data_IF_509441216151
#
_entry.id   IF_509441216151
#
_cell.length_a   1.000
_cell.length_b   1.000
_cell.length_c   1.000
_cell.angle_alpha   90.00
_cell.angle_beta   90.00
_cell.angle_gamma   90.00
#
_symmetry.space_group_name_H-M   'P 1'
#
loop_
_entity.id
_entity.type
_entity.pdbx_description
1 polymer ?
#
# COMPACT_ATOMS: atom_id res chain seq x y z
N UNK A 1 68.19 -43.84 19.94
CA UNK A 1 68.24 -42.29 20.19
C UNK A 1 68.04 -42.02 19.52
N UNK A 2 66.87 -41.60 19.29
CA UNK A 2 66.52 -39.71 19.78
C UNK A 2 66.40 -38.92 18.61
N UNK A 3 65.43 -37.93 18.67
CA UNK A 3 65.12 -36.55 18.16
C UNK A 3 65.48 -36.23 16.87
N UNK A 4 64.96 -35.47 15.93
CA UNK A 4 64.57 -34.42 15.84
C UNK A 4 63.01 -34.31 15.29
N UNK A 5 61.89 -33.63 15.81
CA UNK A 5 61.13 -33.50 15.28
C UNK A 5 60.74 -31.99 14.95
N UNK A 6 60.22 -31.52 13.58
CA UNK A 6 60.02 -30.97 12.76
C UNK A 6 58.68 -30.39 12.51
N UNK A 7 58.03 -29.57 13.63
CA UNK A 7 56.83 -28.91 13.95
C UNK A 7 57.16 -27.64 12.80
N UNK A 8 56.30 -27.85 11.41
CA UNK A 8 55.52 -26.80 10.69
C UNK A 8 54.62 -26.63 10.87
N UNK A 9 54.04 -25.12 11.43
CA UNK A 9 52.74 -24.27 11.62
C UNK A 9 52.52 -24.38 10.34
N UNK A 10 51.45 -25.22 9.70
CA UNK A 10 50.51 -24.22 8.97
C UNK A 10 49.07 -23.75 9.33
N UNK A 11 49.63 -22.18 9.07
CA UNK A 11 48.79 -21.45 8.98
C UNK A 11 47.69 -21.38 8.70
N UNK A 12 46.51 -21.56 9.67
CA UNK A 12 44.54 -21.17 8.75
C UNK A 12 44.46 -19.86 8.05
N UNK A 13 44.84 -20.10 6.49
CA UNK A 13 43.95 -19.01 6.24
C UNK A 13 42.60 -18.95 6.19
N UNK A 14 42.27 -18.42 6.93
CA UNK A 14 40.57 -18.37 7.04
C UNK A 14 40.59 -17.29 6.09
N UNK A 15 40.10 -17.38 4.82
CA UNK A 15 39.63 -16.29 3.82
C UNK A 15 38.20 -15.85 4.37
N UNK A 16 37.85 -14.62 5.05
CA UNK A 16 36.75 -14.00 5.36
C UNK A 16 36.60 -13.29 3.96
N UNK A 17 35.85 -14.37 3.09
CA UNK A 17 34.58 -13.54 2.41
C UNK A 17 33.45 -12.81 2.91
N UNK A 18 34.18 -11.90 3.01
CA UNK A 18 32.92 -10.61 3.40
C UNK A 18 32.59 -9.89 2.21
N UNK A 19 31.64 -10.84 1.31
CA UNK A 19 30.61 -10.27 0.67
C UNK A 19 30.52 -9.52 0.87
N UNK A 20 30.69 -8.10 0.30
CA UNK A 20 29.97 -6.29 -0.02
C UNK A 20 28.75 -7.10 -0.02
N UNK A 21 27.67 -7.26 0.76
CA UNK A 21 26.85 -6.85 0.88
C UNK A 21 26.23 -5.55 0.31
N UNK A 22 26.95 -4.94 -0.68
CA UNK A 22 26.00 -4.02 -1.02
C UNK A 22 24.25 -3.79 -0.73
N UNK A 23 23.87 -3.30 0.32
CA UNK A 23 22.41 -3.24 0.86
C UNK A 23 22.59 -2.04 0.13
N UNK A 24 21.74 -1.97 -0.68
CA UNK A 24 21.10 -0.48 -1.72
C UNK A 24 20.22 0.07 -0.40
N UNK A 25 20.89 0.60 0.28
CA UNK A 25 20.02 1.48 1.29
C UNK A 25 18.66 1.65 0.70
N UNK A 26 17.58 1.07 1.11
CA UNK A 26 16.26 1.92 0.72
C UNK A 26 15.69 3.38 0.90
N UNK A 27 15.60 4.29 0.31
CA UNK A 27 15.01 5.63 -0.39
C UNK A 27 13.38 5.57 0.27
N UNK A 28 13.70 6.36 1.22
CA UNK A 28 12.31 6.80 1.76
C UNK A 28 11.81 7.88 0.62
N UNK A 29 10.66 7.34 0.34
CA UNK A 29 9.88 8.73 -0.73
C UNK A 29 8.94 9.50 -0.24
N UNK A 30 8.61 10.56 -0.28
CA UNK A 30 7.47 11.47 0.71
C UNK A 30 6.71 11.96 -0.34
N UNK A 31 5.73 11.20 -1.43
CA UNK A 31 5.14 11.78 -2.77
C UNK A 31 3.90 12.46 -2.29
N UNK A 32 3.51 13.16 -0.67
CA UNK A 32 2.74 14.00 -0.56
C UNK A 32 1.26 13.58 -0.48
N UNK A 33 0.62 14.26 -0.23
CA UNK A 33 -1.08 14.10 -0.32
C UNK A 33 -1.26 13.46 -1.43
N UNK A 34 -2.37 12.39 -1.55
CA UNK A 34 -2.97 11.74 -2.42
C UNK A 34 -4.42 11.52 -2.62
N UNK A 35 -5.18 11.64 -3.61
CA UNK A 35 -6.57 11.89 -3.28
C UNK A 35 -7.56 10.95 -4.39
N UNK A 36 -8.33 10.03 -3.70
CA UNK A 36 -9.16 9.36 -4.65
C UNK A 36 -10.53 9.26 -4.93
N UNK A 37 -11.25 9.79 -5.98
CA UNK A 37 -12.92 9.70 -5.65
C UNK A 37 -13.19 8.39 -6.46
N UNK A 38 -14.11 7.08 -5.77
CA UNK A 38 -13.68 5.64 -6.08
C UNK A 38 -15.67 5.38 -6.22
N UNK A 39 -15.80 4.55 -7.19
CA UNK A 39 -17.23 3.60 -7.29
C UNK A 39 -16.66 1.99 -6.78
N UNK A 40 -17.91 1.71 -6.50
CA UNK A 40 -17.82 0.16 -6.30
C UNK A 40 -18.87 -0.65 -7.17
N UNK A 41 -18.78 -1.94 -7.80
CA UNK A 41 -19.68 -2.44 -8.16
C UNK A 41 -19.73 -3.75 -7.53
N UNK A 42 -20.82 -4.98 -7.22
CA UNK A 42 -20.55 -5.97 -6.46
C UNK A 42 -21.81 -6.13 -5.63
N UNK A 43 -22.38 -6.98 -4.90
CA UNK A 43 -23.70 -7.20 -4.23
C UNK A 43 -23.53 -6.61 -3.00
N UNK A 44 -24.81 -5.67 -2.39
CA UNK A 44 -24.66 -5.56 -0.79
C UNK A 44 -25.93 -6.54 -0.44
N UNK A 45 -25.54 -7.00 1.07
CA UNK A 45 -26.63 -7.97 1.86
C UNK A 45 -26.99 -6.79 3.11
N UNK A 46 -28.48 -6.80 2.60
CA UNK A 46 -28.72 -6.14 4.05
C UNK A 46 -29.18 -6.80 5.20
N UNK A 47 -28.81 -6.80 6.13
CA UNK A 47 -28.40 -7.71 7.25
C UNK A 47 -29.81 -7.02 8.54
N UNK A 48 -30.43 -6.12 8.55
CA UNK A 48 -31.16 -5.69 9.16
C UNK A 48 -30.30 -4.36 10.14
N UNK A 49 -31.60 -3.34 10.45
CA UNK A 49 -30.81 -2.75 11.89
C UNK A 49 -30.09 -1.60 11.23
N UNK A 50 -29.97 -1.37 9.79
CA UNK A 50 -28.39 -0.45 9.09
C UNK A 50 -27.70 -1.16 9.26
N UNK A 51 -27.02 -2.38 9.54
CA UNK A 51 -26.27 -3.41 9.04
C UNK A 51 -26.35 -3.60 7.62
N UNK A 52 -25.48 -2.83 6.93
CA UNK A 52 -25.32 -3.72 5.31
C UNK A 52 -23.32 -4.33 5.04
N UNK A 53 -23.73 -5.61 4.29
CA UNK A 53 -22.15 -5.68 3.67
C UNK A 53 -22.24 -6.04 2.60
N UNK A 54 -21.08 -5.36 1.45
CA UNK A 54 -21.09 -4.59 0.43
C UNK A 54 -19.90 -5.75 0.07
N UNK A 55 -19.39 -6.84 -0.82
CA UNK A 55 -18.62 -7.44 -1.19
C UNK A 55 -18.51 -7.12 -2.93
N UNK A 56 -17.16 -7.02 -3.46
CA UNK A 56 -17.12 -6.29 -4.73
C UNK A 56 -15.89 -5.74 -4.77
N UNK A 57 -16.05 -5.11 -6.33
CA UNK A 57 -14.53 -4.18 -6.90
C UNK A 57 -14.85 -2.98 -6.75
N UNK A 58 -13.51 -2.04 -6.36
CA UNK A 58 -13.98 -0.63 -6.59
C UNK A 58 -12.63 -0.40 -7.36
N UNK A 59 -12.66 0.96 -7.91
CA UNK A 59 -12.47 1.49 -8.80
C UNK A 59 -11.75 2.62 -8.80
N UNK A 60 -10.89 3.42 -8.75
CA UNK A 60 -10.92 4.98 -9.48
C UNK A 60 -9.80 5.33 -9.93
N UNK A 61 -9.06 6.72 -9.55
CA UNK A 61 -7.90 7.40 -10.43
C UNK A 61 -7.53 8.25 -9.18
N UNK A 62 -6.37 7.61 -8.49
CA UNK A 62 -5.48 8.32 -7.56
C UNK A 62 -4.78 9.05 -7.58
N UNK A 63 -5.15 10.86 -7.49
CA UNK A 63 -4.30 11.53 -8.29
C UNK A 63 -3.28 12.05 -6.81
N UNK A 64 -1.85 11.76 -7.01
CA UNK A 64 -0.85 11.79 -6.00
C UNK A 64 0.10 13.13 -6.25
N UNK A 65 0.12 14.61 -5.52
CA UNK A 65 0.89 15.34 -5.51
C UNK A 65 2.62 15.70 -4.47
N UNK A 66 3.14 15.48 -6.03
CA UNK A 66 4.79 15.47 -5.40
C UNK A 66 5.30 16.86 -4.97
N UNK A 67 5.48 17.26 -3.80
CA UNK A 67 6.03 18.12 -3.67
C UNK A 67 7.46 17.98 -3.71
N UNK A 68 8.51 18.40 -5.20
CA UNK A 68 9.82 18.19 -5.29
C UNK A 68 10.48 18.85 -4.16
N UNK A 69 11.43 18.74 -3.86
CA UNK A 69 13.03 19.12 -3.03
C UNK A 69 13.31 20.64 -4.14
N UNK A 70 13.32 21.68 -3.88
CA UNK A 70 14.30 22.37 -4.40
C UNK A 70 12.81 23.54 -4.95
N UNK A 71 13.13 24.16 -6.30
CA UNK A 71 12.42 25.02 -7.03
C UNK A 71 11.50 24.44 -8.24
N UNK A 72 11.22 23.23 -8.34
CA UNK A 72 10.69 22.35 -9.24
C UNK A 72 9.44 22.58 -9.26
N UNK A 73 8.44 22.55 -10.18
CA UNK A 73 7.43 23.16 -10.09
C UNK A 73 6.34 21.48 -9.46
N UNK A 74 5.48 22.04 -8.92
CA UNK A 74 4.49 20.56 -8.22
C UNK A 74 4.08 19.22 -9.30
N UNK A 75 4.45 18.05 -9.10
CA UNK A 75 3.95 17.12 -10.33
C UNK A 75 2.52 16.44 -9.70
N UNK A 76 1.62 16.21 -10.24
CA UNK A 76 1.01 15.22 -10.05
C UNK A 76 0.95 14.01 -10.91
N UNK A 77 0.95 13.12 -10.39
CA UNK A 77 0.73 11.44 -10.84
C UNK A 77 -0.41 11.50 -10.83
N UNK A 78 -1.17 10.60 -11.73
CA UNK A 78 -3.05 9.38 -12.12
C UNK A 78 -2.40 8.45 -12.02
N UNK A 79 -2.63 7.41 -10.94
CA UNK A 79 -2.48 6.35 -10.84
C UNK A 79 -3.45 5.19 -11.22
N UNK A 80 -4.03 4.31 -11.69
CA UNK A 80 -5.46 3.50 -11.58
C UNK A 80 -5.14 2.52 -10.20
N UNK A 81 -6.47 2.78 -9.68
CA UNK A 81 -7.01 1.98 -8.47
C UNK A 81 -7.92 1.25 -8.45
N UNK A 82 -7.37 -0.59 -8.17
CA UNK A 82 -8.35 -1.33 -8.77
C UNK A 82 -8.40 -2.36 -7.44
N UNK A 83 -9.24 -2.11 -6.82
CA UNK A 83 -9.62 -2.84 -5.41
C UNK A 83 -10.49 -3.63 -5.28
N UNK A 84 -10.10 -5.00 -4.19
CA UNK A 84 -11.13 -5.98 -3.43
C UNK A 84 -11.84 -5.55 -2.49
N UNK A 85 -12.91 -5.55 -1.99
CA UNK A 85 -13.33 -5.20 -0.82
C UNK A 85 -14.28 -5.93 -0.28
N UNK A 86 -14.50 -6.44 0.83
CA UNK A 86 -15.55 -6.40 2.06
C UNK A 86 -15.75 -6.08 2.95
N UNK A 87 -17.25 -5.32 3.02
CA UNK A 87 -16.93 -3.81 4.10
C UNK A 87 -18.13 -3.58 4.71
N UNK A 88 -18.30 -3.91 6.00
CA UNK A 88 -19.50 -3.84 6.70
C UNK A 88 -19.73 -2.55 7.24
N UNK A 89 -20.57 -2.03 6.51
CA UNK A 89 -21.55 -0.55 6.81
C UNK A 89 -22.28 -0.91 7.58
N UNK A 90 -21.57 0.33 8.84
CA UNK A 90 -23.10 0.37 9.70
C UNK A 90 -23.09 2.05 9.52
N UNK A 91 -23.92 2.41 9.94
CA UNK A 91 -24.52 4.20 10.23
C UNK A 91 -24.31 4.13 12.04
N UNK A 92 -23.91 3.26 13.07
CA UNK A 92 -24.35 3.91 13.94
C UNK A 92 -22.82 3.02 14.33
N UNK A 93 -22.73 2.00 14.00
CA UNK A 93 -21.36 1.58 14.80
C UNK A 93 -19.80 1.81 13.97
N UNK A 94 -18.85 1.36 14.36
CA UNK A 94 -17.81 1.03 13.81
C UNK A 94 -17.26 -0.33 13.59
N UNK A 95 -17.01 -0.10 12.15
CA UNK A 95 -16.60 -1.67 11.71
C UNK A 95 -15.39 -1.73 11.32
N UNK A 96 -14.33 -2.76 11.23
CA UNK A 96 -13.31 -3.16 10.72
C UNK A 96 -13.18 -3.79 9.14
N UNK A 97 -13.12 -2.58 8.44
CA UNK A 97 -12.65 -2.63 6.94
C UNK A 97 -11.15 -3.31 6.27
N UNK A 98 -11.03 -4.21 5.51
CA UNK A 98 -9.78 -4.56 4.58
C UNK A 98 -10.34 -4.26 3.68
N UNK A 99 -9.51 -3.94 2.21
CA UNK A 99 -9.62 -3.49 0.87
C UNK A 99 -8.27 -4.14 0.53
N UNK A 100 -7.93 -5.03 -0.63
CA UNK A 100 -6.77 -5.55 -1.26
C UNK A 100 -6.59 -4.81 -2.85
N UNK A 101 -5.42 -3.90 -3.36
CA UNK A 101 -5.61 -3.06 -3.58
C UNK A 101 -4.34 -3.17 -4.78
N UNK A 102 -4.76 -3.36 -6.02
CA UNK A 102 -3.55 -2.93 -7.16
C UNK A 102 -3.94 -1.15 -7.60
N UNK A 103 -2.27 -0.80 -7.31
CA UNK A 103 -2.11 0.19 -7.90
C UNK A 103 -1.49 0.66 -9.72
N UNK A 104 -1.82 1.07 -10.15
CA UNK A 104 -1.41 1.13 -12.08
C UNK A 104 -0.89 2.09 -12.22
N UNK A 105 0.75 2.63 -12.18
CA UNK A 105 0.93 3.81 -12.35
C UNK A 105 1.88 3.59 -14.15
N UNK A 106 2.41 4.94 -14.15
CA UNK A 106 2.75 4.89 -15.22
C UNK A 106 2.24 4.01 -16.95
N UNK A 107 0.68 3.97 -17.20
CA UNK A 107 0.27 3.36 -17.82
C UNK A 107 0.52 1.78 -17.56
N UNK A 108 0.48 1.24 -16.07
CA UNK A 108 0.61 0.40 -16.13
C UNK A 108 1.94 -0.73 -16.03
N UNK A 109 3.16 0.38 -16.13
CA UNK A 109 4.29 -0.70 -16.32
C UNK A 109 4.99 -0.69 -14.70
N UNK A 110 4.59 -0.03 -14.08
CA UNK A 110 4.49 0.27 -12.41
C UNK A 110 3.46 -0.14 -11.80
N UNK A 111 3.10 -1.49 -11.06
CA UNK A 111 2.30 -2.03 -10.49
C UNK A 111 2.81 -2.15 -8.83
N UNK A 112 2.38 -1.47 -8.03
CA UNK A 112 1.87 -1.94 -6.88
C UNK A 112 0.88 -2.73 -6.34
N UNK A 113 1.13 -3.38 -4.95
CA UNK A 113 -0.37 -4.31 -4.57
C UNK A 113 -0.05 -3.84 -2.82
N UNK A 114 -1.24 -3.77 -2.09
CA UNK A 114 -1.26 -2.94 -1.03
C UNK A 114 -2.74 -3.32 -0.38
N UNK A 115 -2.52 -3.27 0.68
CA UNK A 115 -3.44 -3.54 1.67
C UNK A 115 -4.29 -2.47 2.44
N UNK A 116 -5.29 -1.79 2.27
CA UNK A 116 -6.25 -0.48 3.50
C UNK A 116 -6.63 -1.89 4.63
N UNK A 117 -6.32 -1.26 5.46
CA UNK A 117 -7.03 -1.61 6.72
C UNK A 117 -7.35 0.09 7.91
N UNK A 118 -8.46 0.05 8.03
CA UNK A 118 -8.99 1.24 8.46
C UNK A 118 -10.27 0.29 9.43
N UNK A 119 -10.56 1.34 10.27
CA UNK A 119 -11.84 1.03 11.24
C UNK A 119 -12.64 2.38 11.07
N UNK A 120 -14.59 2.31 10.77
CA UNK A 120 -15.26 3.61 11.14
C UNK A 120 -16.54 3.01 10.82
N UNK A 121 -17.25 4.08 10.65
CA UNK A 121 -18.55 4.21 9.86
C UNK A 121 -18.79 4.50 8.31
N UNK A 122 -19.91 4.08 7.70
CA UNK A 122 -20.07 4.74 6.32
C UNK A 122 -19.31 5.73 5.92
N UNK A 123 -19.49 7.21 6.24
CA UNK A 123 -18.61 8.34 5.84
C UNK A 123 -17.20 8.48 6.16
N UNK A 124 -16.84 7.72 7.57
CA UNK A 124 -15.68 7.78 7.84
C UNK A 124 -15.16 6.93 8.51
N UNK A 125 -14.03 6.27 7.44
CA UNK A 125 -12.87 5.02 8.16
C UNK A 125 -11.64 5.51 7.78
N UNK A 126 -10.58 5.54 9.11
CA UNK A 126 -9.51 5.88 9.66
C UNK A 126 -8.62 4.81 9.31
N UNK A 127 -7.27 4.72 9.43
CA UNK A 127 -6.26 3.60 9.37
C UNK A 127 -4.96 3.62 8.67
N UNK A 128 -4.59 2.79 7.59
CA UNK A 128 -3.44 2.67 7.07
C UNK A 128 -3.78 2.15 6.07
N UNK A 129 -2.57 2.19 4.84
CA UNK A 129 -2.42 1.22 3.97
C UNK A 129 -0.94 1.01 3.97
N UNK A 130 -0.43 -0.33 3.39
CA UNK A 130 0.71 -1.12 3.81
C UNK A 130 0.70 -1.69 2.06
N UNK A 131 1.85 -0.66 1.70
CA UNK A 131 2.53 -1.63 0.27
C UNK A 131 2.91 -3.07 0.48
N UNK A 132 2.43 -4.15 -0.03
CA UNK A 132 3.23 -5.30 0.45
C UNK A 132 3.92 -6.36 -0.83
N UNK A 133 3.29 -5.57 -2.66
CA UNK A 133 4.35 -6.01 -3.52
C UNK A 133 4.34 -5.13 -4.46
N UNK A 134 5.76 -5.15 -5.19
CA UNK A 134 5.49 -4.18 -6.26
C UNK A 134 6.19 -4.69 -7.51
N UNK A 135 6.03 -3.83 -9.05
CA UNK A 135 7.02 -4.83 -9.75
C UNK A 135 6.78 -3.64 -10.83
N UNK A 136 8.23 -3.62 -11.94
CA UNK A 136 8.61 -2.53 -12.63
C UNK A 136 8.74 -1.60 -11.48
N UNK A 137 9.30 -0.14 -11.93
CA UNK A 137 9.47 0.90 -10.78
C UNK A 137 9.10 0.66 -9.47
N UNK A 138 8.44 0.09 -8.85
CA UNK A 138 7.71 -0.60 -7.66
C UNK A 138 8.46 -1.72 -7.08
N UNK A 139 8.99 -2.09 -8.12
CA UNK A 139 10.25 -3.35 -7.53
C UNK A 139 10.72 -3.42 -6.16
N UNK A 140 10.52 -4.06 -5.09
CA UNK A 140 10.46 -4.15 -3.86
C UNK A 140 10.25 -2.83 -3.37
N UNK A 141 9.26 -2.69 -3.41
CA UNK A 141 8.09 -1.19 -2.71
C UNK A 141 7.99 -1.95 -1.40
N UNK A 142 8.04 -1.01 -0.20
CA UNK A 142 7.61 -1.33 1.07
C UNK A 142 6.86 0.24 1.91
N UNK A 143 6.28 0.09 3.06
CA UNK A 143 6.14 1.47 3.78
C UNK A 143 4.57 1.11 3.70
N UNK A 144 4.21 1.91 4.91
CA UNK A 144 3.16 1.84 5.68
C UNK A 144 2.18 3.42 5.65
N UNK A 145 1.85 3.84 5.69
CA UNK A 145 1.45 5.36 5.60
C UNK A 145 -0.24 5.33 5.52
N UNK A 146 -0.86 6.73 6.28
CA UNK A 146 -2.14 6.85 7.21
C UNK A 146 -2.61 6.76 5.76
N UNK A 147 -4.25 6.97 6.22
CA UNK A 147 -5.18 6.30 5.14
C UNK A 147 -6.38 6.87 5.40
N UNK A 148 -7.42 7.61 5.36
CA UNK A 148 -8.64 8.17 5.54
C UNK A 148 -9.85 7.82 4.27
N UNK A 149 -10.78 7.18 4.40
CA UNK A 149 -11.92 6.74 3.66
C UNK A 149 -13.65 7.49 4.01
N UNK A 150 -13.68 7.29 2.87
CA UNK A 150 -15.54 7.79 3.07
C UNK A 150 -15.98 6.87 2.15
N UNK A 151 -17.63 6.30 2.45
CA UNK A 151 -18.59 5.25 1.73
C UNK A 151 -19.59 6.23 1.49
N UNK A 152 -20.45 6.48 0.32
CA UNK A 152 -22.03 7.08 0.05
C UNK A 152 -22.08 6.04 -1.04
N UNK A 153 -23.21 5.51 -0.04
CA UNK A 153 -24.22 4.13 -0.55
C UNK A 153 -25.56 4.78 -1.19
N UNK A 154 -25.59 5.25 -2.28
CA UNK A 154 -27.01 5.37 -3.03
C UNK A 154 -28.04 3.95 -2.67
N UNK A 155 -28.78 4.62 -1.94
CA UNK A 155 -30.11 3.70 -1.44
C UNK A 155 -30.93 3.22 -2.67
N UNK A 156 -31.13 3.69 -4.02
CA UNK A 156 -31.24 3.34 -4.77
C UNK A 156 -31.03 2.55 -5.90
N UNK A 157 -29.72 2.25 -6.17
CA UNK A 157 -28.96 1.55 -7.19
C UNK A 157 -28.39 0.53 -6.54
N UNK A 158 -28.93 -0.85 -6.65
CA UNK A 158 -28.44 -2.07 -6.39
C UNK A 158 -26.76 -2.10 -6.65
N UNK A 159 -26.35 -2.97 -5.46
CA UNK A 159 -24.62 -3.59 -6.40
C UNK A 159 -23.89 -1.75 -6.24
N UNK A 160 -24.44 -0.83 -6.35
CA UNK A 160 -23.33 0.78 -6.57
C UNK A 160 -22.85 0.83 -5.17
N UNK A 161 -21.70 1.22 -5.03
CA UNK A 161 -21.43 2.30 -3.50
C UNK A 161 -20.15 3.21 -4.42
N UNK A 162 -20.08 4.44 -4.01
CA UNK A 162 -19.08 5.73 -4.00
C UNK A 162 -18.24 6.20 -2.82
N UNK A 163 -17.58 6.43 -2.96
CA UNK A 163 -16.55 7.40 -2.01
C UNK A 163 -15.31 8.06 -2.38
N UNK A 164 -14.44 8.79 -1.52
CA UNK A 164 -13.38 9.18 -1.22
C UNK A 164 -12.81 8.62 -0.22
N UNK A 165 -11.23 8.82 -0.74
CA UNK A 165 -9.92 8.42 0.18
C UNK A 165 -8.81 9.18 -0.33
N UNK A 166 -8.28 9.98 0.20
CA UNK A 166 -6.99 10.01 0.72
C UNK A 166 -6.16 9.88 1.91
N UNK A 167 -4.23 10.02 1.47
CA UNK A 167 -3.31 9.58 1.98
C UNK A 167 -3.01 10.88 2.50
N UNK A 168 -3.12 11.56 3.43
CA UNK A 168 -2.58 12.87 3.93
C UNK A 168 -1.11 12.93 3.98
N UNK A 169 -0.40 11.79 4.03
CA UNK A 169 1.14 11.68 3.91
C UNK A 169 1.52 10.76 3.04
N UNK A 170 1.44 10.28 2.03
CA UNK A 170 1.70 9.26 1.11
C UNK A 170 3.10 8.57 0.85
N UNK A 171 3.55 8.15 1.88
CA UNK A 171 5.36 7.31 1.91
C UNK A 171 5.24 5.75 1.99
N UNK A 172 6.67 5.87 0.69
CA UNK A 172 7.00 4.56 0.66
C UNK A 172 8.60 4.50 0.44
N UNK A 173 8.61 3.15 0.78
CA UNK A 173 10.14 2.98 0.19
C UNK A 173 10.61 2.21 -0.77
N UNK A 174 11.40 2.68 -1.15
CA UNK A 174 12.22 1.54 -2.91
C UNK A 174 13.55 1.16 -2.42
N UNK A 175 13.88 -0.02 -2.53
CA UNK A 175 15.53 -0.55 -3.05
C UNK A 175 16.27 0.29 -3.61
#
# INVERSE_FOLDING_TARGET
MQFRQTIISTVTLLVMSLGLFCGAEAKTIEAGHATVSWKGSGVIDDLGNGYRVFSGEITGTLFTKHLPEGSAPAQIHATKLDCQAILRISENEEERHTALCLMRAHEGKDIAYGEIRCVGKKNECKGEFTFVWGMGGFKGITGTTPFVGGIFVEDQKEGRIYGTAHWPELTYSLP
#
